data_IF_422379191384
#
_entry.id   IF_422379191384
#
_cell.length_a   1.000
_cell.length_b   1.000
_cell.length_c   1.000
_cell.angle_alpha   90.00
_cell.angle_beta   90.00
_cell.angle_gamma   90.00
#
_symmetry.space_group_name_H-M   'P 1'
#
loop_
_entity.id
_entity.type
_entity.pdbx_description
1 polymer ?
#
# COMPACT_ATOMS: atom_id res chain seq x y z
N UNK A 1 61.45 8.07 -15.59
CA UNK A 1 60.31 7.16 -14.37
C UNK A 1 59.28 8.10 -13.55
N UNK A 2 57.81 8.42 -14.23
CA UNK A 2 57.33 9.25 -14.11
C UNK A 2 56.02 9.09 -14.78
N UNK A 3 54.73 9.00 -13.87
CA UNK A 3 53.60 9.24 -14.10
C UNK A 3 52.43 8.18 -14.98
N UNK A 4 52.50 6.84 -14.73
CA UNK A 4 51.18 5.74 -14.80
C UNK A 4 50.65 5.68 -13.51
N UNK A 5 50.68 5.93 -12.35
CA UNK A 5 49.56 5.41 -11.24
C UNK A 5 48.55 6.45 -11.28
N UNK A 6 48.24 7.33 -11.56
CA UNK A 6 47.39 8.29 -11.22
C UNK A 6 45.89 7.66 -12.10
N UNK A 7 46.12 7.26 -13.40
CA UNK A 7 45.29 7.04 -14.32
C UNK A 7 44.53 5.58 -14.36
N UNK A 8 45.24 4.87 -13.55
CA UNK A 8 44.92 3.49 -13.81
C UNK A 8 43.55 3.31 -12.53
N UNK A 9 44.00 3.90 -11.05
CA UNK A 9 43.04 4.15 -9.88
C UNK A 9 41.76 4.74 -10.18
N UNK A 10 41.75 6.17 -11.50
CA UNK A 10 40.34 6.75 -11.82
C UNK A 10 39.76 5.66 -13.00
N UNK A 11 40.31 5.15 -13.69
CA UNK A 11 39.48 4.15 -14.42
C UNK A 11 38.99 2.64 -13.29
N UNK A 12 39.69 2.30 -12.33
CA UNK A 12 39.06 1.37 -11.59
C UNK A 12 37.93 2.08 -10.22
N UNK A 13 37.87 4.04 -10.45
CA UNK A 13 36.89 4.00 -9.45
C UNK A 13 35.56 3.92 -10.57
N UNK A 14 36.11 4.14 -11.48
CA UNK A 14 34.88 4.54 -12.60
C UNK A 14 34.11 3.30 -12.89
N UNK A 15 35.16 1.82 -12.89
CA UNK A 15 34.48 0.69 -13.18
C UNK A 15 33.92 0.07 -11.86
N UNK A 16 34.44 1.14 -10.69
CA UNK A 16 33.55 0.21 -9.29
C UNK A 16 32.10 1.19 -9.59
N UNK A 17 32.44 2.39 -9.49
CA UNK A 17 31.05 3.66 -9.39
C UNK A 17 29.95 2.91 -10.32
N UNK A 18 30.39 2.23 -11.63
CA UNK A 18 29.39 2.21 -12.82
C UNK A 18 28.79 1.27 -12.38
N UNK A 19 28.46 -0.25 -11.23
CA UNK A 19 27.78 -1.02 -11.81
C UNK A 19 26.93 -1.30 -10.63
N UNK A 20 26.71 -0.61 -9.64
CA UNK A 20 25.76 -1.14 -8.70
C UNK A 20 24.51 0.28 -8.77
N UNK A 21 23.96 -0.51 -10.06
CA UNK A 21 22.62 -0.07 -9.91
C UNK A 21 21.87 -0.31 -8.66
N UNK A 22 21.83 -0.02 -7.87
CA UNK A 22 20.97 -0.25 -6.60
C UNK A 22 19.80 -0.09 -6.96
N UNK A 23 19.48 -1.99 -6.73
CA UNK A 23 18.11 -2.41 -7.14
C UNK A 23 17.29 -1.68 -6.16
N UNK A 24 15.71 -1.01 -6.69
CA UNK A 24 14.73 -0.73 -5.47
C UNK A 24 13.98 -1.74 -4.69
N UNK A 25 14.44 -2.97 -5.51
CA UNK A 25 13.59 -4.08 -4.60
C UNK A 25 14.69 -4.51 -3.19
N UNK A 26 14.34 -4.82 -1.93
CA UNK A 26 15.08 -4.63 -0.72
C UNK A 26 15.42 -5.90 -0.93
N UNK A 27 16.45 -6.69 -0.13
CA UNK A 27 17.44 -8.06 -0.35
C UNK A 27 16.54 -8.94 0.46
N UNK A 28 15.39 -8.90 0.89
CA UNK A 28 14.22 -10.12 1.14
C UNK A 28 13.62 -10.20 0.29
N UNK A 29 12.95 -9.25 -0.92
CA UNK A 29 12.23 -9.88 -1.56
C UNK A 29 13.33 -11.20 -2.98
N UNK A 30 12.46 -12.52 -2.79
CA UNK A 30 12.91 -13.51 -3.43
C UNK A 30 12.13 -14.52 -3.91
N UNK A 31 12.24 -15.19 -4.85
CA UNK A 31 11.22 -16.42 -4.82
C UNK A 31 11.30 -17.24 -3.43
N UNK A 32 9.79 -17.88 -3.19
CA UNK A 32 9.30 -18.00 -2.15
C UNK A 32 9.14 -17.69 -0.69
N UNK A 33 9.31 -16.29 -1.06
CA UNK A 33 8.99 -15.05 -0.18
C UNK A 33 7.28 -14.56 -0.17
N UNK A 34 6.09 -14.72 1.07
CA UNK A 34 5.02 -13.81 0.71
C UNK A 34 4.96 -12.86 1.63
N UNK A 35 4.36 -11.84 1.30
CA UNK A 35 3.59 -10.79 1.88
C UNK A 35 1.94 -10.77 2.65
N UNK A 36 1.41 -10.98 3.16
CA UNK A 36 -0.44 -11.10 3.55
C UNK A 36 -0.52 -9.79 4.81
N UNK A 37 -1.73 -9.56 3.86
CA UNK A 37 -2.43 -8.26 4.37
C UNK A 37 -4.39 -8.82 4.73
N UNK A 38 -4.38 -8.07 5.52
CA UNK A 38 -6.12 -8.39 6.56
C UNK A 38 -6.19 -7.06 6.61
N UNK A 39 -7.90 -6.79 6.18
CA UNK A 39 -8.71 -6.46 6.93
C UNK A 39 -9.72 -7.33 7.65
N UNK A 40 -9.79 -7.35 9.41
CA UNK A 40 -10.55 -8.23 9.89
C UNK A 40 -12.08 -7.17 10.22
N UNK A 41 -13.44 -8.10 10.38
CA UNK A 41 -14.76 -7.87 10.71
C UNK A 41 -14.73 -7.38 12.39
N UNK A 42 -15.55 -6.65 12.54
CA UNK A 42 -15.87 -6.65 13.83
C UNK A 42 -16.82 -5.36 14.25
N UNK A 43 -17.65 -6.00 14.60
CA UNK A 43 -19.18 -5.34 14.97
C UNK A 43 -18.86 -3.97 15.59
N UNK A 44 -18.68 -4.17 16.66
CA UNK A 44 -18.38 -2.87 17.39
C UNK A 44 -17.98 -1.61 16.96
N UNK A 45 -17.01 -1.94 15.78
CA UNK A 45 -16.40 -0.82 14.65
C UNK A 45 -18.15 0.09 14.12
N UNK A 46 -19.28 -1.07 14.03
CA UNK A 46 -20.67 -0.75 13.50
C UNK A 46 -20.91 1.22 14.18
N UNK A 47 -20.99 0.93 15.66
CA UNK A 47 -21.30 2.21 16.09
C UNK A 47 -20.72 3.52 16.08
N UNK A 48 -19.40 3.41 15.13
CA UNK A 48 -18.69 4.80 15.39
C UNK A 48 -19.34 5.00 13.70
N UNK A 49 -19.64 4.30 12.97
CA UNK A 49 -19.84 4.68 11.70
C UNK A 49 -21.51 5.20 11.28
N UNK A 50 -20.88 6.88 10.88
CA UNK A 50 -22.37 7.78 11.23
C UNK A 50 -23.02 7.07 9.99
N UNK A 51 -24.11 7.52 9.78
CA UNK A 51 -25.22 7.50 8.27
C UNK A 51 -24.77 6.28 7.30
N UNK A 52 -24.44 5.30 8.06
CA UNK A 52 -24.16 3.79 6.73
C UNK A 52 -25.21 2.76 8.05
N UNK A 53 -26.04 2.01 7.36
CA UNK A 53 -26.77 0.85 7.82
C UNK A 53 -25.29 -0.43 7.86
N UNK A 54 -25.58 -1.46 9.13
CA UNK A 54 -24.85 -2.51 9.23
C UNK A 54 -24.39 -3.06 7.98
N UNK A 55 -25.76 -3.10 7.01
CA UNK A 55 -25.12 -4.02 5.80
C UNK A 55 -24.57 -3.48 4.61
N UNK A 56 -24.23 -1.61 4.58
CA UNK A 56 -23.23 -1.55 3.93
C UNK A 56 -21.85 -1.13 4.24
N UNK A 57 -21.66 -1.33 5.64
CA UNK A 57 -20.15 -1.62 5.79
C UNK A 57 -19.72 -2.95 5.98
N UNK A 58 -18.52 -2.98 4.68
CA UNK A 58 -18.10 -3.73 4.03
C UNK A 58 -16.63 -3.46 4.83
N UNK A 59 -15.38 -4.90 4.49
CA UNK A 59 -14.41 -4.81 4.92
C UNK A 59 -13.54 -4.58 3.93
N UNK A 60 -14.14 -4.89 2.23
CA UNK A 60 -13.48 -4.89 1.26
C UNK A 60 -15.20 -4.68 -0.02
N UNK A 61 -14.35 -3.80 -1.08
CA UNK A 61 -15.24 -3.38 -2.40
C UNK A 61 -14.10 -3.52 -3.05
N UNK A 62 -14.38 -4.62 -4.01
CA UNK A 62 -13.55 -4.17 -4.91
C UNK A 62 -14.30 -4.48 -6.49
N UNK A 63 -13.88 -4.09 -7.67
CA UNK A 63 -14.47 -3.31 -8.78
C UNK A 63 -13.34 -4.55 -9.67
N UNK A 64 -14.05 -5.66 -10.21
CA UNK A 64 -13.54 -6.64 -11.20
C UNK A 64 -14.19 -6.62 -13.03
N UNK A 65 -13.11 -6.53 -13.80
CA UNK A 65 -14.01 -6.49 -15.12
C UNK A 65 -13.74 -8.00 -15.49
N UNK A 66 -14.96 -8.72 -16.07
CA UNK A 66 -14.96 -10.28 -16.36
C UNK A 66 -15.50 -10.03 -17.58
N UNK A 67 -14.86 -10.35 -18.80
CA UNK A 67 -15.44 -10.26 -20.03
C UNK A 67 -16.26 -8.84 -20.32
N UNK A 68 -15.82 -8.08 -20.02
CA UNK A 68 -15.96 -6.39 -20.47
C UNK A 68 -17.54 -6.13 -19.60
N UNK A 69 -18.00 -6.81 -18.55
CA UNK A 69 -18.73 -6.52 -17.76
C UNK A 69 -18.29 -6.53 -16.10
N UNK A 70 -18.48 -5.40 -15.72
CA UNK A 70 -17.49 -4.55 -14.26
C UNK A 70 -19.02 -5.42 -12.89
N UNK A 71 -18.03 -6.23 -12.36
CA UNK A 71 -18.72 -6.87 -10.86
C UNK A 71 -18.10 -6.16 -9.76
N UNK A 72 -19.46 -4.94 -9.18
CA UNK A 72 -18.83 -5.19 -7.66
C UNK A 72 -18.93 -6.03 -6.73
N UNK A 73 -18.14 -6.32 -5.87
CA UNK A 73 -18.08 -6.82 -4.67
C UNK A 73 -17.78 -6.59 -3.51
N UNK A 74 -17.93 -6.84 -2.72
CA UNK A 74 -18.24 -6.81 -1.02
C UNK A 74 -18.09 -7.51 -0.61
N UNK A 75 -16.72 -7.88 0.39
CA UNK A 75 -16.76 -8.89 2.03
C UNK A 75 -17.46 -8.16 2.75
N UNK A 76 -18.41 -9.43 3.55
CA UNK A 76 -19.01 -8.76 4.57
C UNK A 76 -18.41 -8.82 6.06
N UNK A 77 -17.38 -10.07 5.93
CA UNK A 77 -16.43 -10.06 6.47
C UNK A 77 -14.75 -10.45 6.82
N UNK A 78 -13.97 -11.41 6.80
CA UNK A 78 -12.64 -10.99 6.74
C UNK A 78 -12.20 -11.04 5.76
N UNK A 79 -11.46 -10.34 5.04
CA UNK A 79 -10.41 -10.21 4.05
C UNK A 79 -9.15 -10.51 3.61
N UNK A 80 -8.78 -11.28 3.33
CA UNK A 80 -7.18 -11.50 2.98
C UNK A 80 -6.23 -11.44 1.70
N UNK A 81 -5.40 -10.25 1.49
CA UNK A 81 -4.70 -10.27 0.13
C UNK A 81 -3.50 -10.71 0.43
N UNK A 82 -2.86 -11.52 -0.52
CA UNK A 82 -1.75 -12.76 -0.60
C UNK A 82 -0.86 -12.37 -1.50
N UNK A 83 0.59 -11.57 -1.72
CA UNK A 83 1.32 -11.54 -2.59
C UNK A 83 2.24 -13.00 -2.56
N UNK A 84 2.76 -13.79 -3.24
CA UNK A 84 3.47 -14.34 -3.18
C UNK A 84 4.94 -14.59 -4.48
N UNK A 85 5.84 -14.43 -4.10
CA UNK A 85 6.81 -14.26 -5.22
C UNK A 85 7.15 -15.44 -5.49
N UNK A 86 6.68 -16.02 -6.86
CA UNK A 86 6.78 -16.91 -7.31
C UNK A 86 8.34 -17.74 -8.25
N UNK A 87 8.55 -16.42 -8.67
CA UNK A 87 9.97 -17.05 -9.28
C UNK A 87 10.74 -15.80 -9.91
N UNK A 88 11.68 -15.95 -10.61
CA UNK A 88 12.67 -14.43 -10.65
C UNK A 88 13.21 -14.78 -12.30
N UNK A 89 12.63 -13.88 -12.97
CA UNK A 89 13.55 -14.44 -14.62
C UNK A 89 13.92 -12.55 -15.24
N UNK A 90 15.14 -12.64 -15.86
CA UNK A 90 15.80 -11.16 -16.20
C UNK A 90 15.36 -10.05 -15.49
N UNK A 91 16.09 -10.23 -14.21
CA UNK A 91 15.86 -9.02 -13.29
C UNK A 91 14.22 -8.62 -13.20
N UNK A 92 13.04 -9.18 -13.29
CA UNK A 92 11.80 -9.44 -13.18
C UNK A 92 11.30 -10.56 -12.36
N UNK A 93 10.83 -10.20 -11.45
CA UNK A 93 9.71 -11.01 -10.51
C UNK A 93 8.64 -11.27 -10.87
N UNK A 94 8.08 -12.53 -10.79
CA UNK A 94 7.19 -12.88 -11.37
C UNK A 94 5.95 -13.46 -9.52
N UNK A 95 5.03 -12.78 -9.10
CA UNK A 95 4.34 -12.52 -8.23
C UNK A 95 2.57 -12.82 -8.37
N UNK A 96 2.13 -13.90 -7.37
CA UNK A 96 1.33 -14.06 -7.84
C UNK A 96 0.16 -13.46 -6.36
N UNK A 97 -0.83 -12.62 -6.55
CA UNK A 97 -1.65 -11.93 -5.91
C UNK A 97 -3.06 -12.42 -5.68
N UNK A 98 -3.45 -12.94 -4.26
CA UNK A 98 -4.67 -14.00 -4.61
C UNK A 98 -5.40 -12.85 -3.19
N UNK A 99 -6.38 -12.65 -3.43
CA UNK A 99 -7.41 -12.12 -2.63
C UNK A 99 -8.87 -12.57 -1.95
N UNK A 100 -8.81 -13.45 -0.95
CA UNK A 100 -9.87 -14.50 -0.05
C UNK A 100 -10.90 -13.58 0.78
N UNK A 101 -11.90 -13.59 0.13
CA UNK A 101 -13.21 -12.71 1.10
C UNK A 101 -14.13 -13.36 1.46
N UNK A 102 -14.63 -13.13 2.71
CA UNK A 102 -15.53 -13.81 3.28
C UNK A 102 -17.15 -12.91 3.20
N UNK A 103 -17.98 -13.84 3.36
CA UNK A 103 -19.61 -13.90 3.07
C UNK A 103 -19.46 -12.69 1.86
N UNK A 104 -19.45 -12.53 0.98
CA UNK A 104 -19.57 -12.30 0.15
C UNK A 104 -20.69 -11.61 -0.73
N UNK A 105 -21.19 -10.82 -1.35
CA UNK A 105 -22.06 -10.55 -2.41
C UNK A 105 -21.29 -9.55 -3.35
N UNK A 106 -21.51 -10.17 -4.60
CA UNK A 106 -21.44 -9.71 -6.02
C UNK A 106 -22.08 -9.31 -6.58
N UNK A 107 -22.16 -7.73 -7.26
CA UNK A 107 -23.40 -7.55 -7.73
C UNK A 107 -22.79 -6.82 -8.81
N UNK A 108 -24.05 -6.19 -10.19
CA UNK A 108 -23.63 -5.49 -11.61
C UNK A 108 -25.40 -5.72 -11.76
N UNK A 109 -24.90 -4.79 -13.01
CA UNK A 109 -26.15 -4.32 -13.85
C UNK A 109 -26.44 -5.11 -15.10
N UNK A 110 -28.06 -5.61 -15.56
CA UNK A 110 -27.67 -5.88 -16.96
C UNK A 110 -29.01 -5.75 -17.68
N UNK A 111 -28.79 -5.44 -19.03
CA UNK A 111 -30.04 -6.32 -19.58
C UNK A 111 -30.85 -7.01 -19.24
N UNK A 112 -32.44 -6.69 -19.11
CA UNK A 112 -33.36 -8.24 -18.67
C UNK A 112 -33.26 -9.36 -19.54
N UNK A 113 -33.14 -10.57 -19.23
CA UNK A 113 -33.06 -11.69 -20.20
C UNK A 113 -31.46 -11.89 -20.88
N UNK A 114 -30.62 -11.19 -20.79
CA UNK A 114 -29.46 -11.50 -20.94
C UNK A 114 -28.47 -12.67 -20.31
N UNK A 115 -27.62 -13.41 -20.93
CA UNK A 115 -26.57 -14.12 -19.79
C UNK A 115 -25.40 -12.86 -19.50
N UNK A 116 -25.04 -12.98 -17.89
CA UNK A 116 -24.07 -12.51 -17.73
C UNK A 116 -22.99 -13.68 -17.42
N UNK A 117 -21.57 -13.22 -17.32
CA UNK A 117 -20.64 -14.11 -17.20
C UNK A 117 -20.45 -14.42 -15.81
N UNK A 118 -20.07 -15.48 -15.73
CA UNK A 118 -19.82 -16.04 -14.11
C UNK A 118 -18.46 -16.94 -13.50
N UNK A 119 -17.79 -16.26 -12.37
CA UNK A 119 -16.39 -16.25 -12.20
C UNK A 119 -16.43 -17.13 -11.20
N UNK A 120 -17.39 -17.09 -10.01
CA UNK A 120 -17.37 -17.66 -8.96
C UNK A 120 -18.11 -19.09 -9.15
N UNK A 121 -17.47 -19.93 -8.19
CA UNK A 121 -18.16 -21.40 -7.88
C UNK A 121 -19.74 -21.75 -7.50
N UNK A 122 -20.31 -22.15 -8.30
CA UNK A 122 -22.29 -22.24 -7.88
C UNK A 122 -21.82 -23.17 -6.96
N UNK A 123 -21.02 -24.23 -6.44
CA UNK A 123 -21.45 -24.43 -5.21
C UNK A 123 -21.37 -23.96 -4.03
N UNK A 124 -20.52 -22.43 -3.89
CA UNK A 124 -20.44 -21.78 -2.87
C UNK A 124 -21.67 -20.42 -2.91
N UNK A 125 -22.79 -20.55 -3.98
CA UNK A 125 -23.96 -19.55 -3.82
C UNK A 125 -25.12 -20.07 -2.81
N UNK A 126 -25.28 -18.90 -1.94
CA UNK A 126 -26.01 -19.18 -0.76
C UNK A 126 -27.65 -18.53 -1.60
N UNK A 127 -27.22 -17.58 -2.23
CA UNK A 127 -27.95 -17.08 -3.20
C UNK A 127 -27.83 -16.50 -3.85
N UNK A 128 -28.71 -16.40 -5.02
CA UNK A 128 -28.62 -15.79 -6.18
C UNK A 128 -29.90 -14.49 -7.05
N UNK A 129 -30.05 -13.73 -7.15
CA UNK A 129 -31.50 -12.90 -7.06
C UNK A 129 -31.20 -11.96 -8.47
N UNK A 130 -32.24 -11.65 -9.32
CA UNK A 130 -32.23 -10.42 -10.05
C UNK A 130 -33.84 -9.58 -9.80
N UNK A 131 -32.72 -8.37 -9.50
CA UNK A 131 -33.62 -7.14 -9.21
C UNK A 131 -34.06 -6.55 -9.84
N UNK A 132 -35.37 -6.17 -10.48
CA UNK A 132 -35.40 -5.17 -11.18
C UNK A 132 -34.62 -3.80 -11.12
N UNK A 133 -33.72 -2.95 -11.83
CA UNK A 133 -33.46 -1.81 -11.71
C UNK A 133 -34.66 -0.39 -11.81
N UNK A 134 -34.78 0.49 -10.42
CA UNK A 134 -35.53 1.66 -10.47
C UNK A 134 -34.92 2.85 -11.14
N UNK A 135 -33.65 3.17 -11.77
CA UNK A 135 -32.55 3.78 -12.56
C UNK A 135 -33.58 4.63 -13.17
N UNK A 136 -33.68 5.72 -13.36
CA UNK A 136 -34.25 6.55 -14.60
C UNK A 136 -33.26 6.20 -15.82
N UNK A 137 -34.22 5.38 -16.96
CA UNK A 137 -33.52 5.24 -17.82
C UNK A 137 -32.68 4.14 -17.97
N UNK A 138 -33.17 2.85 -17.24
CA UNK A 138 -32.72 1.59 -17.00
C UNK A 138 -33.64 0.83 -15.72
N UNK A 139 -34.77 1.21 -16.76
CA UNK A 139 -36.16 0.37 -16.08
C UNK A 139 -36.10 -0.92 -16.54
N UNK A 140 -35.74 -0.90 -17.85
CA UNK A 140 -35.86 -2.29 -18.78
C UNK A 140 -34.36 -3.25 -17.94
N UNK A 141 -33.51 -3.21 -17.13
CA UNK A 141 -32.21 -3.55 -16.66
C UNK A 141 -32.73 -4.08 -15.27
N UNK A 142 -31.90 -5.19 -14.69
CA UNK A 142 -31.94 -6.06 -13.70
C UNK A 142 -30.87 -6.00 -12.94
N UNK A 143 -30.62 -5.65 -12.06
CA UNK A 143 -29.24 -5.92 -10.65
C UNK A 143 -29.36 -7.23 -10.27
N UNK A 144 -28.09 -7.94 -10.50
CA UNK A 144 -27.78 -9.53 -10.26
C UNK A 144 -26.77 -8.80 -9.11
N UNK A 145 -27.44 -9.92 -7.95
CA UNK A 145 -26.86 -9.93 -6.69
C UNK A 145 -26.52 -11.46 -6.31
N UNK A 146 -25.75 -12.08 -6.04
CA UNK A 146 -25.35 -12.97 -5.68
C UNK A 146 -24.52 -12.91 -4.19
N UNK A 147 -24.58 -13.68 -3.19
CA UNK A 147 -23.96 -13.69 -2.25
C UNK A 147 -23.65 -15.79 -1.87
N UNK A 148 -22.17 -15.24 -1.51
CA UNK A 148 -21.45 -16.60 -1.55
C UNK A 148 -21.09 -16.65 -0.24
N UNK A 149 -20.35 -17.99 0.32
CA UNK A 149 -20.14 -18.02 1.48
C UNK A 149 -18.50 -17.25 1.58
N UNK A 150 -17.69 -18.02 0.28
CA UNK A 150 -16.31 -17.19 0.10
C UNK A 150 -16.36 -17.00 -1.24
N UNK A 151 -15.12 -15.82 -1.35
CA UNK A 151 -14.67 -16.21 -3.04
C UNK A 151 -13.06 -15.83 -2.88
N UNK A 152 -12.32 -16.25 -3.71
CA UNK A 152 -10.93 -16.05 -4.04
C UNK A 152 -10.98 -15.91 -5.74
N UNK A 153 -10.12 -14.53 -5.33
CA UNK A 153 -9.98 -14.35 -6.62
C UNK A 153 -8.24 -14.09 -6.84
N UNK A 154 -7.54 -14.52 -8.01
CA UNK A 154 -5.96 -14.51 -8.42
C UNK A 154 -5.40 -14.72 -9.61
N UNK A 155 -4.66 -13.97 -9.86
CA UNK A 155 -3.64 -13.31 -10.64
C UNK A 155 -2.22 -13.34 -10.02
N UNK A 156 -1.51 -14.08 -11.67
CA UNK A 156 -0.63 -13.86 -11.65
C UNK A 156 0.64 -12.22 -12.11
N UNK A 157 1.22 -11.40 -12.24
CA UNK A 157 1.64 -10.24 -12.48
C UNK A 157 3.10 -9.96 -12.63
N UNK A 158 3.84 -9.39 -12.73
CA UNK A 158 5.03 -9.53 -12.57
C UNK A 158 6.09 -8.09 -12.14
N UNK A 159 7.29 -7.44 -11.28
CA UNK A 159 7.64 -6.77 -10.66
C UNK A 159 8.79 -6.32 -11.38
N UNK A 160 9.41 -5.37 -11.78
CA UNK A 160 11.04 -5.30 -12.55
C UNK A 160 11.47 -4.96 -11.33
N UNK A 161 12.60 -5.69 -10.64
CA UNK A 161 13.39 -5.29 -9.66
C UNK A 161 14.38 -4.36 -9.76
N UNK A 162 14.86 -3.61 -10.99
CA UNK A 162 15.55 -2.07 -10.45
C UNK A 162 14.66 -1.24 -10.19
N UNK A 163 13.78 -0.76 -9.97
CA UNK A 163 12.31 0.48 -9.99
C UNK A 163 11.17 -0.10 -9.40
N UNK A 164 11.17 -1.31 -9.39
CA UNK A 164 9.78 -1.54 -8.64
C UNK A 164 8.40 -1.28 -9.97
N UNK A 165 8.79 -1.34 -11.02
CA UNK A 165 7.73 -1.16 -12.00
C UNK A 165 6.56 -2.37 -11.99
N UNK A 166 5.66 -2.18 -12.09
CA UNK A 166 4.66 -3.26 -12.09
C UNK A 166 4.05 -3.35 -13.37
N UNK A 167 3.82 -5.05 -14.03
CA UNK A 167 2.92 -5.23 -15.21
C UNK A 167 2.42 -6.02 -15.42
N UNK A 168 1.43 -6.51 -16.07
CA UNK A 168 0.42 -7.98 -16.07
C UNK A 168 1.54 -8.71 -16.97
N UNK A 169 1.19 -9.85 -17.60
CA UNK A 169 1.33 -10.83 -17.70
C UNK A 169 1.24 -10.90 -19.47
N UNK A 170 1.03 -9.69 -19.77
CA UNK A 170 1.04 -9.06 -21.22
C UNK A 170 1.84 -8.27 -21.22
N UNK A 171 2.04 -7.62 -20.34
CA UNK A 171 3.54 -6.88 -20.68
C UNK A 171 3.29 -5.44 -20.57
N UNK A 172 1.92 -5.11 -20.00
CA UNK A 172 1.05 -3.99 -20.20
C UNK A 172 2.22 -2.98 -18.21
N UNK A 173 1.97 -2.30 -18.58
CA UNK A 173 2.66 -1.15 -17.49
C UNK A 173 1.73 -0.26 -16.43
N UNK A 174 1.56 -1.01 -15.20
CA UNK A 174 0.51 -0.18 -14.65
C UNK A 174 1.10 1.12 -13.40
N UNK A 175 1.94 1.30 -12.79
CA UNK A 175 2.61 1.91 -11.83
C UNK A 175 4.14 1.26 -11.19
N UNK A 176 4.04 1.47 -10.19
CA UNK A 176 5.25 0.93 -8.81
C UNK A 176 4.11 0.33 -7.88
N UNK A 177 5.17 -0.88 -7.73
CA UNK A 177 4.62 -1.81 -6.36
C UNK A 177 4.31 -1.25 -5.13
N UNK A 178 2.84 -1.11 -4.52
CA UNK A 178 3.04 -1.10 -3.22
C UNK A 178 3.47 -1.55 -2.16
N UNK A 179 4.04 -2.86 -2.45
CA UNK A 179 4.20 -3.75 -1.81
C UNK A 179 6.26 -3.46 -0.69
N UNK A 180 6.40 -2.67 -1.35
CA UNK A 180 7.44 -1.92 -0.58
C UNK A 180 8.15 -1.11 -1.57
N UNK A 181 9.05 -0.17 -0.46
CA UNK A 181 9.55 0.99 -0.84
C UNK A 181 11.57 0.79 -1.16
N UNK A 182 12.05 1.63 -1.57
CA UNK A 182 13.23 1.72 -1.27
C UNK A 182 13.96 2.98 -0.57
N UNK A 183 14.00 3.12 0.80
CA UNK A 183 14.11 4.34 1.82
C UNK A 183 15.13 4.92 1.56
N UNK A 184 15.78 4.83 0.30
CA UNK A 184 17.19 5.49 0.30
C UNK A 184 16.94 6.28 -1.46
N UNK A 185 15.86 6.12 -1.64
CA UNK A 185 15.29 6.77 -3.33
C UNK A 185 13.75 7.15 -2.97
N UNK A 186 13.26 7.45 -2.11
CA UNK A 186 11.50 7.94 -1.67
C UNK A 186 11.01 8.50 -3.33
N UNK A 187 9.70 8.27 -3.28
CA UNK A 187 9.58 8.96 -4.81
C UNK A 187 8.96 10.33 -4.54
N UNK A 188 9.00 11.15 -6.19
CA UNK A 188 9.16 12.59 -5.55
C UNK A 188 7.34 13.23 -5.53
N UNK A 189 7.05 14.36 -5.22
CA UNK A 189 6.00 14.84 -5.24
C UNK A 189 5.60 15.19 -6.72
N UNK A 190 4.20 14.66 -7.03
CA UNK A 190 3.82 14.58 -8.40
C UNK A 190 4.57 13.32 -9.38
N UNK A 191 5.49 12.55 -8.76
CA UNK A 191 6.13 11.29 -9.98
C UNK A 191 4.26 10.29 -9.45
N UNK A 192 3.83 9.74 -10.90
CA UNK A 192 3.36 8.86 -10.94
C UNK A 192 2.82 7.63 -10.04
N UNK A 193 2.55 7.34 -9.65
CA UNK A 193 2.48 5.97 -8.75
C UNK A 193 1.50 4.81 -9.47
N UNK A 194 0.82 5.34 -9.75
CA UNK A 194 -0.23 4.33 -10.72
C UNK A 194 -0.76 4.72 -11.62
N UNK A 195 -1.69 3.68 -12.58
CA UNK A 195 -2.41 3.99 -13.76
C UNK A 195 -3.57 3.11 -13.58
N UNK A 196 -4.77 4.14 -13.81
CA UNK A 196 -6.53 3.78 -13.10
C UNK A 196 -6.89 4.06 -14.58
N UNK A 197 -6.50 3.59 -15.68
CA UNK A 197 -7.26 3.70 -16.81
C UNK A 197 -6.89 5.08 -17.49
N UNK A 198 -7.75 6.59 -17.50
CA UNK A 198 -7.21 7.89 -18.03
C UNK A 198 -7.13 8.43 -16.68
N UNK A 199 -7.28 8.12 -15.74
CA UNK A 199 -6.66 9.00 -14.37
C UNK A 199 -5.12 8.03 -13.95
N UNK A 200 -4.38 9.21 -13.39
CA UNK A 200 -3.15 8.78 -12.83
C UNK A 200 -3.11 8.88 -11.41
N UNK A 201 -2.69 8.09 -10.44
CA UNK A 201 -2.53 8.17 -9.23
C UNK A 201 -0.96 8.88 -8.86
N UNK A 202 -1.17 9.97 -8.50
CA UNK A 202 0.71 10.68 -8.03
C UNK A 202 0.79 11.05 -6.71
N UNK A 203 1.95 10.44 -6.36
CA UNK A 203 2.49 10.96 -5.03
C UNK A 203 2.28 12.62 -4.55
N UNK A 204 1.38 13.09 -3.53
CA UNK A 204 1.38 14.17 -3.25
C UNK A 204 2.31 14.62 -2.44
N UNK A 205 2.71 13.79 -1.59
CA UNK A 205 4.36 13.59 -0.87
C UNK A 205 4.74 12.68 0.07
N UNK A 206 6.32 12.72 0.31
CA UNK A 206 6.62 11.83 0.66
C UNK A 206 7.37 12.07 2.04
N UNK A 207 7.35 11.26 3.34
CA UNK A 207 7.27 11.99 4.61
C UNK A 207 7.75 11.22 5.75
N UNK A 208 8.56 11.46 7.02
CA UNK A 208 8.60 10.70 8.29
C UNK A 208 7.48 10.79 9.15
N UNK A 209 7.02 9.84 9.67
CA UNK A 209 5.94 9.95 10.92
C UNK A 209 6.53 9.40 12.19
N UNK A 210 6.71 9.97 13.06
CA UNK A 210 7.33 9.79 14.27
C UNK A 210 6.40 9.24 14.98
N UNK A 211 5.99 7.96 14.79
CA UNK A 211 4.92 7.17 15.69
C UNK A 211 5.31 5.31 15.13
N UNK A 212 4.92 4.84 16.23
CA UNK A 212 5.21 3.63 16.18
C UNK A 212 3.92 2.83 15.55
N UNK A 213 3.92 2.08 14.63
CA UNK A 213 3.07 1.46 13.79
C UNK A 213 2.52 -0.26 14.48
N UNK A 214 1.32 -0.77 14.90
CA UNK A 214 1.03 -1.85 15.12
C UNK A 214 0.50 -2.19 14.14
N UNK A 215 0.54 -3.98 14.30
CA UNK A 215 -0.28 -4.77 13.00
C UNK A 215 -0.34 -6.04 13.82
N UNK A 216 -0.78 -6.90 12.54
CA UNK A 216 -1.12 -8.70 13.36
C UNK A 216 0.25 -8.78 13.52
N UNK A 217 0.82 -8.75 12.17
CA UNK A 217 2.65 -9.24 12.20
C UNK A 217 3.40 -9.00 13.34
N UNK A 218 3.59 -7.97 13.62
CA UNK A 218 4.47 -6.95 14.78
C UNK A 218 3.91 -5.65 15.10
N UNK A 219 4.82 -5.30 16.07
CA UNK A 219 5.13 -3.75 16.78
C UNK A 219 6.14 -3.26 15.80
N UNK A 220 6.12 -2.17 14.85
CA UNK A 220 7.44 -0.98 14.17
C UNK A 220 7.41 -0.03 15.00
N UNK A 221 8.89 0.05 15.18
CA UNK A 221 9.43 1.72 16.32
C UNK A 221 9.27 2.79 14.84
N UNK A 222 9.68 3.84 15.20
CA UNK A 222 9.59 5.60 14.96
C UNK A 222 11.25 5.11 14.05
N UNK A 223 11.27 6.15 13.27
CA UNK A 223 10.36 6.83 12.42
C UNK A 223 9.95 5.89 11.26
N UNK A 224 8.49 6.06 10.99
CA UNK A 224 7.96 5.27 9.95
C UNK A 224 8.09 6.64 8.75
N UNK A 225 7.91 5.93 7.23
CA UNK A 225 7.57 6.59 6.20
C UNK A 225 6.20 6.45 5.93
N UNK A 226 5.73 7.32 5.31
CA UNK A 226 4.22 7.94 4.87
C UNK A 226 4.69 8.04 3.47
N UNK A 227 3.79 7.27 2.72
CA UNK A 227 3.57 8.08 1.01
C UNK A 227 2.15 8.29 1.06
N UNK A 228 1.77 9.56 0.96
CA UNK A 228 0.66 10.18 0.44
C UNK A 228 0.24 10.25 -0.52
N UNK A 229 -0.84 9.64 -1.48
CA UNK A 229 -1.34 9.68 -3.06
C UNK A 229 -2.30 10.88 -3.05
N UNK A 230 -2.48 11.08 -4.22
CA UNK A 230 -3.66 11.89 -4.42
C UNK A 230 -3.86 10.78 -6.32
N UNK A 231 -5.17 11.59 -6.27
CA UNK A 231 -5.86 10.72 -7.82
C UNK A 231 -7.03 12.21 -8.16
N UNK A 232 -6.88 12.21 -8.96
CA UNK A 232 -8.43 13.36 -9.42
C UNK A 232 -9.59 12.37 -9.68
N UNK A 233 -10.40 13.13 -10.23
CA UNK A 233 -11.98 12.08 -10.67
C UNK A 233 -11.73 10.87 -11.54
N UNK A 234 -12.45 10.27 -10.99
CA UNK A 234 -12.53 8.86 -11.29
C UNK A 234 -13.79 8.05 -11.33
N UNK A 235 -14.10 7.50 -12.81
CA UNK A 235 -15.11 7.11 -12.96
C UNK A 235 -15.15 5.27 -13.52
N UNK A 236 -15.83 4.44 -13.01
CA UNK A 236 -16.39 3.26 -13.88
C UNK A 236 -17.73 3.26 -14.32
N UNK A 237 -17.70 2.92 -15.61
CA UNK A 237 -18.94 2.67 -16.36
C UNK A 237 -18.84 1.32 -17.21
N UNK A 238 -20.46 0.72 -17.01
CA UNK A 238 -20.44 -0.15 -17.64
C UNK A 238 -21.08 -0.28 -18.74
N UNK A 239 -20.90 -0.63 -20.11
CA UNK A 239 -22.03 -0.11 -21.46
C UNK A 239 -23.05 -1.56 -20.95
N UNK A 240 -24.33 -0.83 -20.88
CA UNK A 240 -25.50 -1.98 -20.72
C UNK A 240 -25.49 -2.25 -22.10
N UNK A 241 -25.74 -1.14 -22.87
CA UNK A 241 -26.48 -1.32 -24.76
C UNK A 241 -25.15 -1.15 -25.68
N UNK A 242 -25.72 -0.64 -27.06
CA UNK A 242 -25.03 0.03 -28.06
C UNK A 242 -25.18 1.90 -27.63
N UNK A 243 -26.21 2.37 -26.96
CA UNK A 243 -26.48 3.29 -26.93
C UNK A 243 -26.14 3.82 -25.15
N UNK A 244 -25.98 2.75 -24.30
CA UNK A 244 -26.43 3.34 -22.46
C UNK A 244 -25.13 2.89 -22.05
N UNK A 245 -24.99 3.31 -21.06
CA UNK A 245 -23.33 3.45 -20.41
C UNK A 245 -24.20 3.65 -18.63
N UNK A 246 -23.77 2.57 -17.77
CA UNK A 246 -24.39 2.93 -16.45
C UNK A 246 -22.71 2.98 -16.09
N UNK A 247 -23.00 4.12 -15.07
CA UNK A 247 -21.98 4.47 -14.06
C UNK A 247 -22.10 3.74 -12.67
N UNK A 248 -21.14 2.49 -12.40
CA UNK A 248 -21.11 2.09 -11.20
C UNK A 248 -20.16 3.09 -10.15
N UNK A 249 -19.21 4.15 -10.22
CA UNK A 249 -18.54 4.46 -9.20
C UNK A 249 -18.17 5.75 -9.77
N UNK A 250 -18.45 6.82 -9.10
CA UNK A 250 -18.01 8.02 -9.52
C UNK A 250 -17.85 8.83 -8.46
N UNK A 251 -16.12 9.00 -8.50
CA UNK A 251 -15.43 9.48 -7.07
C UNK A 251 -14.55 10.39 -7.76
N UNK A 252 -14.91 11.61 -6.86
CA UNK A 252 -13.58 12.80 -7.07
C UNK A 252 -13.07 13.38 -5.29
N UNK A 253 -12.19 13.39 -5.71
CA UNK A 253 -11.03 13.56 -4.94
C UNK A 253 -10.18 15.15 -4.52
N UNK A 254 -10.48 15.58 -3.87
CA UNK A 254 -9.76 16.94 -3.43
C UNK A 254 -8.80 17.19 -2.66
N UNK A 255 -8.00 16.38 -2.89
CA UNK A 255 -6.46 16.18 -1.96
C UNK A 255 -6.23 14.49 -1.67
N UNK A 256 -5.31 14.30 -0.51
CA UNK A 256 -5.13 13.00 -0.35
C UNK A 256 -5.66 12.35 -0.28
N UNK A 257 -5.60 11.01 -1.50
CA UNK A 257 -7.21 9.89 -1.49
C UNK A 257 -6.56 8.75 -0.70
N UNK A 258 -5.06 8.30 -0.88
CA UNK A 258 -4.58 6.93 -0.05
C UNK A 258 -3.22 7.63 0.47
N UNK A 259 -3.42 6.48 1.23
CA UNK A 259 -1.68 6.59 2.01
C UNK A 259 -1.16 5.25 2.23
N UNK A 260 0.15 4.96 2.44
CA UNK A 260 1.19 3.90 2.55
C UNK A 260 1.79 4.09 3.54
N UNK A 261 2.02 3.57 4.66
CA UNK A 261 2.71 3.38 5.44
C UNK A 261 3.85 2.30 5.11
N UNK A 262 4.96 2.39 5.23
CA UNK A 262 6.57 1.52 5.25
C UNK A 262 7.19 1.64 6.84
N UNK A 263 8.08 0.30 7.13
CA UNK A 263 9.02 0.24 7.56
C UNK A 263 10.27 0.76 6.92
N UNK A 264 10.82 1.86 7.08
CA UNK A 264 11.98 2.40 6.87
C UNK A 264 13.36 1.40 6.77
N UNK A 265 13.56 0.17 7.64
CA UNK A 265 14.37 -0.88 8.05
C UNK A 265 14.26 -2.21 6.96
N UNK A 266 13.68 -2.38 6.71
CA UNK A 266 12.95 -3.62 5.81
C UNK A 266 12.50 -2.76 4.65
N UNK A 267 11.78 -1.83 3.97
CA UNK A 267 10.94 -1.44 3.07
C UNK A 267 9.83 -1.85 2.71
N UNK A 268 9.26 -3.02 3.85
CA UNK A 268 8.08 -3.59 3.80
C UNK A 268 6.34 -2.25 4.17
N UNK A 269 5.69 -2.63 3.25
CA UNK A 269 4.68 -2.15 3.86
C UNK A 269 3.84 -2.59 4.92
N UNK A 270 3.49 -1.79 5.68
CA UNK A 270 2.65 -2.13 6.81
C UNK A 270 1.64 -2.18 6.78
N UNK A 271 0.75 -0.80 6.20
CA UNK A 271 -0.57 -0.27 5.79
C UNK A 271 -0.75 -0.04 4.37
N UNK A 272 -0.82 -0.58 3.23
CA UNK A 272 -0.97 -0.07 2.36
C UNK A 272 -2.13 0.88 2.32
N UNK A 273 -3.22 0.83 2.37
CA UNK A 273 -4.19 1.57 2.25
C UNK A 273 -5.33 2.45 3.21
N UNK A 274 -4.39 3.35 3.74
CA UNK A 274 -4.38 4.11 5.54
C UNK A 274 -5.66 4.79 5.34
N UNK A 275 -6.37 4.82 4.01
CA UNK A 275 -7.37 5.87 3.63
C UNK A 275 -8.75 4.95 3.14
N UNK A 276 -8.29 3.62 3.02
CA UNK A 276 -9.23 2.82 2.89
C UNK A 276 -9.37 2.50 1.25
N UNK A 277 -8.46 3.42 0.81
CA UNK A 277 -8.72 3.23 -1.15
C UNK A 277 -6.79 2.81 -1.71
N UNK A 278 -7.39 1.47 -2.45
CA UNK A 278 -6.24 0.89 -2.81
C UNK A 278 -6.06 1.31 -4.48
N UNK A 279 -6.01 2.11 -4.79
CA UNK A 279 -5.68 2.40 -6.36
C UNK A 279 -3.98 2.03 -6.64
N UNK A 280 -3.86 0.74 -6.48
CA UNK A 280 -2.69 0.25 -6.73
C UNK A 280 -1.93 -0.25 -7.89
N UNK A 281 -0.93 -0.24 -8.61
CA UNK A 281 -0.40 -0.91 -9.45
C UNK A 281 -0.97 -2.52 -9.48
N UNK A 282 -0.37 -3.17 -8.44
CA UNK A 282 -0.10 -4.85 -8.31
C UNK A 282 -1.85 -5.05 -8.24
N UNK A 283 -2.84 -4.64 -7.68
CA UNK A 283 -3.92 -4.86 -8.07
C UNK A 283 -4.64 -4.90 -9.40
N UNK A 284 -4.27 -3.39 -10.18
CA UNK A 284 -4.56 -3.61 -11.79
C UNK A 284 -4.39 -4.85 -12.61
N UNK A 285 -3.05 -5.30 -11.97
CA UNK A 285 -2.28 -5.94 -12.94
C UNK A 285 -2.99 -7.65 -12.88
N UNK A 286 -3.75 -7.81 -12.05
CA UNK A 286 -4.41 -8.84 -12.03
C UNK A 286 -6.24 -8.76 -11.87
N UNK A 287 -6.23 -7.51 -12.65
CA UNK A 287 -7.40 -6.97 -13.46
C UNK A 287 -8.52 -6.57 -12.13
N UNK A 288 -8.05 -6.30 -11.06
CA UNK A 288 -8.86 -5.35 -10.04
C UNK A 288 -8.80 -3.98 -10.54
N UNK A 289 -10.28 -3.29 -10.86
CA UNK A 289 -9.86 -1.85 -11.51
C UNK A 289 -10.10 -0.96 -10.03
N UNK A 290 -10.92 -1.09 -9.21
CA UNK A 290 -10.76 -0.21 -8.00
C UNK A 290 -10.64 -1.36 -6.70
N UNK A 291 -10.33 -0.76 -5.92
CA UNK A 291 -10.17 -1.47 -4.38
C UNK A 291 -10.61 -0.41 -3.17
N UNK A 292 -11.32 -1.23 -2.72
CA UNK A 292 -11.54 -0.28 -0.98
C UNK A 292 -11.24 -1.73 0.04
N UNK A 293 -10.51 -1.54 1.39
CA UNK A 293 -10.09 -2.18 2.10
C UNK A 293 -10.52 -1.75 3.53
N UNK A 294 -11.11 -1.79 4.74
CA UNK A 294 -11.12 -1.26 6.21
C UNK A 294 -11.56 -2.63 7.01
N UNK A 295 -10.25 -2.52 7.82
CA UNK A 295 -9.54 -2.83 8.79
C UNK A 295 -10.77 -2.45 9.93
N UNK A 296 -11.60 -2.96 10.46
CA UNK A 296 -12.84 -2.49 11.37
C UNK A 296 -12.18 -2.57 12.89
N UNK A 297 -12.03 -4.02 13.05
CA UNK A 297 -11.02 -3.52 14.48
C UNK A 297 -9.65 -2.90 14.71
N UNK A 298 -8.92 -2.72 13.73
CA UNK A 298 -8.00 -1.70 13.96
C UNK A 298 -8.43 -0.33 13.56
N UNK A 299 -9.67 0.75 13.10
CA UNK A 299 -10.19 1.22 13.16
C UNK A 299 -10.95 1.07 14.56
N UNK A 300 -11.83 0.46 15.09
CA UNK A 300 -12.22 0.67 16.04
C UNK A 300 -11.14 0.76 17.23
N UNK A 301 -9.89 0.33 17.42
CA UNK A 301 -8.24 0.54 18.67
C UNK A 301 -7.58 1.88 17.73
N UNK A 302 -7.84 2.17 16.64
CA UNK A 302 -7.77 3.68 16.59
C UNK A 302 -8.39 5.02 17.05
N UNK A 303 -9.87 4.68 16.55
CA UNK A 303 -10.95 6.17 16.95
C UNK A 303 -11.24 5.61 18.40
N UNK A 304 -11.75 4.24 19.17
CA UNK A 304 -12.82 4.40 20.28
C UNK A 304 -11.78 3.95 21.40
N UNK A 305 -10.55 3.16 21.13
CA UNK A 305 -9.69 3.43 21.82
C UNK A 305 -8.59 4.34 22.01
N UNK A 306 -8.65 5.37 20.76
CA UNK A 306 -7.44 6.35 20.68
C UNK A 306 -6.20 5.85 20.79
N UNK A 307 -5.90 4.69 20.36
CA UNK A 307 -4.76 4.28 20.16
C UNK A 307 -3.59 4.45 18.78
N UNK A 308 -3.46 5.59 18.83
CA UNK A 308 -2.89 5.92 17.62
C UNK A 308 -1.40 5.25 16.53
N UNK A 309 -1.13 4.16 17.44
CA UNK A 309 -0.06 2.76 16.70
C UNK A 309 -1.11 2.36 15.87
N UNK A 310 -2.41 1.66 15.83
CA UNK A 310 -3.50 1.21 14.78
C UNK A 310 -3.68 2.24 13.69
N UNK A 311 -3.89 1.89 12.50
CA UNK A 311 -4.24 2.90 11.24
C UNK A 311 -5.07 2.39 10.49
N UNK A 312 -5.51 2.86 9.66
CA UNK A 312 -6.97 2.28 9.12
C UNK A 312 -6.69 1.56 7.52
N UNK A 313 -7.49 0.96 7.15
CA UNK A 313 -7.31 -0.42 6.29
C UNK A 313 -6.59 -1.55 5.90
N UNK A 314 -6.14 -1.62 5.07
CA UNK A 314 -5.35 -3.07 5.05
C UNK A 314 -4.34 -3.20 5.53
N UNK A 315 -4.21 -3.96 6.60
CA UNK A 315 -2.95 -3.75 7.39
C UNK A 315 -1.86 -5.15 7.19
N UNK A 316 -0.72 -5.12 7.48
CA UNK A 316 0.24 -6.27 7.13
C UNK A 316 -0.02 -7.39 8.53
N UNK A 317 -0.38 -8.58 7.93
CA UNK A 317 -0.65 -9.79 9.11
C UNK A 317 0.48 -11.06 9.60
N UNK A 318 0.34 -11.04 7.90
CA UNK A 318 1.87 -11.90 8.43
C UNK A 318 2.96 -12.06 6.85
N UNK A 319 4.35 -12.72 7.09
CA UNK A 319 5.37 -12.43 6.27
C UNK A 319 6.29 -13.46 6.39
N UNK A 320 6.78 -14.32 5.39
CA UNK A 320 8.16 -15.34 5.69
C UNK A 320 9.61 -14.43 5.24
N UNK A 321 9.59 -13.24 4.95
CA UNK A 321 10.35 -12.32 4.46
C UNK A 321 11.35 -12.42 5.81
N UNK A 322 12.89 -12.83 5.68
CA UNK A 322 13.93 -12.77 6.67
C UNK A 322 14.50 -10.95 6.82
N UNK A 323 14.04 -10.60 7.52
CA UNK A 323 14.58 -9.10 7.26
C UNK A 323 15.91 -9.04 8.32
N UNK A 324 16.37 -9.80 8.34
CA UNK A 324 17.72 -10.05 8.88
C UNK A 324 18.16 -9.51 10.41
N UNK A 325 19.16 -9.73 11.55
CA UNK A 325 19.06 -9.25 12.38
C UNK A 325 19.26 -7.59 12.14
N UNK A 326 18.11 -6.90 12.97
CA UNK A 326 18.41 -5.42 13.40
C UNK A 326 20.16 -5.65 14.24
N UNK A 327 20.60 -4.93 13.31
CA UNK A 327 22.25 -4.41 14.22
C UNK A 327 21.91 -3.41 14.92
N UNK A 328 22.00 -3.66 16.41
CA UNK A 328 21.97 -2.86 17.51
C UNK A 328 22.75 -1.84 16.91
N UNK A 329 22.59 -0.53 16.54
CA UNK A 329 23.99 0.16 16.44
C UNK A 329 23.81 1.19 17.84
N UNK A 330 25.22 0.60 18.95
CA UNK A 330 24.95 1.26 19.74
C UNK A 330 25.30 2.72 19.54
N UNK A 331 24.58 3.30 19.67
CA UNK A 331 24.76 4.81 19.82
C UNK A 331 25.57 5.26 20.78
N UNK A 332 27.61 4.87 20.36
CA UNK A 332 28.39 5.41 21.53
C UNK A 332 28.51 6.34 20.95
N UNK A 333 27.32 7.57 22.41
CA UNK A 333 27.46 9.26 22.36
C UNK A 333 29.02 9.47 21.92
N UNK A 334 29.03 10.56 21.13
CA UNK A 334 30.74 11.03 20.70
C UNK A 334 31.12 11.61 21.41
N UNK A 335 32.28 10.43 21.62
CA UNK A 335 33.69 10.96 22.73
C UNK A 335 34.48 11.37 22.01
N UNK A 336 34.25 12.88 21.49
CA UNK A 336 34.75 14.14 20.71
C UNK A 336 35.59 14.40 21.25
N UNK A 337 36.89 14.83 21.84
CA UNK A 337 37.48 15.45 21.99
C UNK A 337 37.62 16.77 22.33
N UNK A 338 36.47 17.30 21.32
CA UNK A 338 36.14 18.28 21.43
C UNK A 338 35.05 18.94 22.89
N UNK A 339 34.34 17.50 22.55
CA UNK A 339 33.61 17.83 24.11
C UNK A 339 34.19 17.92 25.45
N UNK A 340 35.50 17.51 25.51
CA UNK A 340 36.56 18.01 26.78
C UNK A 340 36.28 19.04 26.72
N UNK A 341 36.99 20.03 25.81
CA UNK A 341 37.74 20.87 24.96
C UNK A 341 36.62 22.17 25.79
N UNK A 342 35.10 21.85 25.44
CA UNK A 342 33.72 22.56 25.66
C UNK A 342 33.64 22.88 27.62
N UNK A 343 33.72 21.83 27.80
CA UNK A 343 33.75 21.40 29.46
C UNK A 343 35.12 22.01 30.22
N UNK A 344 36.57 22.14 29.56
CA UNK A 344 37.41 22.64 29.91
C UNK A 344 37.10 24.04 29.74
N UNK A 345 36.66 24.89 28.96
CA UNK A 345 36.23 25.77 28.44
C UNK A 345 35.56 26.96 29.41
N UNK A 346 34.33 26.22 29.63
CA UNK A 346 33.47 26.13 30.59
C UNK A 346 34.08 26.55 32.03
N UNK A 347 34.66 25.23 32.59
CA UNK A 347 35.51 25.45 33.84
C UNK A 347 36.27 26.71 34.06
N UNK A 348 37.14 27.13 32.92
CA UNK A 348 38.08 28.20 33.18
C UNK A 348 37.32 29.29 33.07
N UNK A 349 36.05 29.43 32.48
CA UNK A 349 35.63 30.92 32.46
C UNK A 349 34.98 31.05 33.42
N UNK A 350 34.14 30.22 34.46
CA UNK A 350 33.51 30.18 36.05
C UNK A 350 34.92 30.43 36.78
N UNK A 351 36.14 30.00 36.87
CA UNK A 351 37.60 30.34 37.17
C UNK A 351 38.03 31.82 36.94
N UNK A 352 37.72 31.87 35.89
CA UNK A 352 37.96 33.57 35.47
C UNK A 352 36.56 34.92 35.96
N UNK A 353 35.79 34.32 35.70
CA UNK A 353 34.66 34.82 36.68
C UNK A 353 35.05 35.51 37.60
N UNK A 354 34.74 33.93 38.76
CA UNK A 354 35.20 34.03 40.51
C UNK A 354 36.24 34.93 40.44
N UNK A 355 37.48 34.97 39.65
CA UNK A 355 38.36 35.66 40.10
C UNK A 355 38.53 36.71 39.72
N UNK A 356 38.05 37.76 38.76
CA UNK A 356 37.18 38.91 38.35
C UNK A 356 36.89 39.72 39.50
N UNK A 357 35.95 38.73 40.46
CA UNK A 357 34.66 39.03 40.86
C UNK A 357 35.68 39.33 42.69
N UNK A 358 36.26 38.42 42.81
CA UNK A 358 37.50 38.39 43.88
C UNK A 358 38.46 39.57 43.86
N UNK A 359 38.55 39.89 42.82
CA UNK A 359 39.41 41.07 42.49
C UNK A 359 38.88 42.45 42.29
N UNK A 360 37.35 42.24 42.30
CA UNK A 360 36.46 43.81 42.67
C UNK A 360 35.96 43.74 44.35
N UNK A 361 36.65 43.00 44.77
CA UNK A 361 35.80 43.09 46.56
C UNK A 361 37.13 43.40 47.24
N UNK A 362 38.58 43.67 46.70
CA UNK A 362 39.82 44.04 47.25
C UNK A 362 39.66 45.29 47.13
#
# INVERSE_FOLDING_TARGET
MRNVIPSMLVAIFILIGGLHSALAAPYWVKPGVYIEYIVQRYDPYFDLVTGALPNQIHTAEIFIEINGTLFRVFANNNTTVRFDILDENNGYLRVRATIMMENVTISSIFLNGTRYPVFWNRRDVISEKLIPSHDVGFLDCVWLEVKLNNLTLSGDYMIRRSDGAVFDMDGNYYGHTFLWINPNNLPEANETFSLLGSTNVTVWGAGTLNESAMTYYGKFGPPLISIALTMGDFKLSQRIDEKREYTLIDVSFGGPSAGIIYDPSSGIALYPATTGTAPYADFRAIGVKWAVFEDQLSGYRMIAKKNRSWKFGLVLHDTNADFGAVDEVKYTRPQTAVGYIFYITLVFLGIAVVWASLRKRR
#
